data_IF_485184089126
#
_entry.id   IF_485184089126
#
_cell.length_a   1.000
_cell.length_b   1.000
_cell.length_c   1.000
_cell.angle_alpha   90.00
_cell.angle_beta   90.00
_cell.angle_gamma   90.00
#
_symmetry.space_group_name_H-M   'P 1'
#
loop_
_entity.id
_entity.type
_entity.pdbx_description
1 polymer ?
#
# COMPACT_ATOMS: atom_id res chain seq x y z
N UNK A 1 9.93 -10.88 -17.86
CA UNK A 1 10.78 -11.67 -17.31
C UNK A 1 10.36 -11.99 -15.82
N UNK A 2 9.96 -13.51 -15.16
CA UNK A 2 9.75 -13.89 -14.11
C UNK A 2 10.28 -12.83 -13.27
N UNK A 3 9.59 -12.07 -12.13
CA UNK A 3 9.68 -11.13 -11.05
C UNK A 3 9.58 -12.41 -9.90
N UNK A 4 11.18 -12.30 -9.45
CA UNK A 4 11.12 -12.99 -8.35
C UNK A 4 10.74 -12.46 -7.13
N UNK A 5 10.53 -13.47 -5.95
CA UNK A 5 9.78 -12.92 -4.51
C UNK A 5 9.99 -11.73 -3.97
N UNK A 6 11.77 -11.41 -3.49
CA UNK A 6 12.64 -10.66 -2.96
C UNK A 6 12.16 -9.11 -4.23
N UNK A 7 11.80 -9.18 -5.39
CA UNK A 7 11.21 -7.72 -6.45
C UNK A 7 9.85 -7.86 -6.17
N UNK A 8 9.35 -8.85 -5.83
CA UNK A 8 7.90 -8.48 -5.75
C UNK A 8 7.28 -7.90 -4.49
N UNK A 9 8.28 -8.20 -3.24
CA UNK A 9 8.32 -7.67 -2.11
C UNK A 9 8.49 -6.30 -1.97
N UNK A 10 9.57 -5.92 -2.63
CA UNK A 10 9.99 -4.58 -3.29
C UNK A 10 9.05 -3.57 -3.84
N UNK A 11 8.38 -3.99 -4.86
CA UNK A 11 7.57 -3.08 -5.67
C UNK A 11 6.30 -2.93 -4.48
N UNK A 12 5.61 -4.09 -3.67
CA UNK A 12 5.05 -3.78 -2.58
C UNK A 12 5.26 -2.58 -1.80
N UNK A 13 6.35 -2.51 -1.20
CA UNK A 13 7.27 -1.32 -0.20
C UNK A 13 7.02 0.31 -1.19
N UNK A 14 7.34 -0.31 -2.31
CA UNK A 14 7.45 0.95 -2.89
C UNK A 14 6.12 2.02 -3.12
N UNK A 15 4.88 1.02 -3.63
CA UNK A 15 3.32 1.36 -4.08
C UNK A 15 3.38 2.17 -2.52
N UNK A 16 3.74 1.01 -1.03
CA UNK A 16 3.29 1.83 0.32
C UNK A 16 3.51 3.26 0.75
N UNK A 17 5.01 3.07 0.25
CA UNK A 17 5.49 4.53 0.35
C UNK A 17 5.00 5.53 -0.28
N UNK A 18 4.84 5.18 -1.47
CA UNK A 18 3.98 6.37 -2.47
C UNK A 18 2.88 6.99 -2.17
N UNK A 19 2.54 6.13 -1.76
CA UNK A 19 0.72 5.94 -1.32
C UNK A 19 0.84 6.72 -0.05
N UNK A 20 1.38 6.32 1.09
CA UNK A 20 1.49 7.13 2.36
C UNK A 20 2.15 8.48 2.08
N UNK A 21 3.04 9.31 1.19
CA UNK A 21 3.11 9.94 0.60
C UNK A 21 2.06 11.03 0.13
N UNK A 22 1.64 10.74 -1.08
CA UNK A 22 0.27 10.98 -1.04
C UNK A 22 -0.52 11.57 -0.09
N UNK A 23 -0.70 10.59 0.82
CA UNK A 23 -1.64 10.55 1.74
C UNK A 23 -1.32 11.65 2.85
N UNK A 24 -0.23 11.77 3.19
CA UNK A 24 0.33 12.80 3.78
C UNK A 24 0.43 14.23 3.27
N UNK A 25 0.40 14.26 1.74
CA UNK A 25 0.30 15.79 1.36
C UNK A 25 -1.07 15.94 1.35
N UNK A 26 -1.96 15.00 1.59
CA UNK A 26 -2.99 15.40 1.35
C UNK A 26 -3.69 15.93 2.92
N UNK A 27 -3.08 15.66 4.06
CA UNK A 27 -3.07 15.48 5.32
C UNK A 27 -3.79 14.15 5.73
N UNK A 28 -3.96 13.46 5.29
CA UNK A 28 -5.05 12.47 5.23
C UNK A 28 -4.03 11.37 7.17
N UNK A 29 -4.58 11.14 7.66
CA UNK A 29 -3.93 10.17 8.99
C UNK A 29 -3.79 8.86 8.60
N UNK A 30 -3.12 8.03 8.94
CA UNK A 30 -3.37 6.42 8.73
C UNK A 30 -4.47 5.86 9.29
N UNK A 31 -5.32 6.47 9.82
CA UNK A 31 -6.29 6.24 10.69
C UNK A 31 -7.64 6.53 10.21
N UNK A 32 -7.56 7.94 9.59
CA UNK A 32 -8.98 8.32 8.63
C UNK A 32 -8.80 7.34 7.24
N UNK A 33 -7.21 7.17 6.55
CA UNK A 33 -7.14 6.61 5.64
C UNK A 33 -7.76 5.14 5.67
N UNK A 34 -7.06 4.54 6.56
CA UNK A 34 -7.32 3.24 7.01
C UNK A 34 -9.11 2.87 7.33
N UNK A 35 -9.49 3.89 7.68
CA UNK A 35 -11.41 4.09 8.04
C UNK A 35 -12.03 3.97 7.04
N UNK A 36 -11.27 4.64 5.76
CA UNK A 36 -12.17 4.82 4.67
C UNK A 36 -11.31 3.95 3.40
N UNK A 37 -10.61 3.36 3.61
CA UNK A 37 -10.31 2.10 2.66
C UNK A 37 -10.75 0.58 2.78
N UNK A 38 -10.69 0.60 4.45
CA UNK A 38 -11.69 -0.82 5.05
C UNK A 38 -13.23 -0.68 5.69
N UNK A 39 -14.15 -0.13 4.99
CA UNK A 39 -15.07 0.50 5.18
C UNK A 39 -15.73 -1.00 6.07
N UNK A 40 -16.72 -1.02 7.18
CA UNK A 40 -16.87 -2.22 7.69
C UNK A 40 -16.06 -2.89 8.38
N UNK A 41 -14.73 -3.10 8.58
CA UNK A 41 -13.86 -3.46 9.36
C UNK A 41 -13.69 -2.39 10.50
N UNK A 42 -13.62 -3.51 11.25
CA UNK A 42 -13.55 -3.10 13.26
C UNK A 42 -12.41 -1.95 13.12
N UNK A 43 -11.13 -2.24 12.24
CA UNK A 43 -9.81 -1.89 12.92
C UNK A 43 -8.89 -1.59 11.30
N UNK A 44 -9.40 -0.46 10.66
CA UNK A 44 -8.76 0.05 9.62
C UNK A 44 -7.89 0.62 10.01
N UNK A 45 -7.30 1.48 10.71
CA UNK A 45 -6.02 1.80 10.94
C UNK A 45 -5.44 0.21 11.29
N UNK A 46 -5.00 -0.50 11.99
CA UNK A 46 -4.25 -1.66 12.47
C UNK A 46 -3.80 -2.49 11.21
N UNK A 47 -4.89 -1.96 9.92
CA UNK A 47 -4.57 -2.87 8.73
C UNK A 47 -3.81 -1.97 8.12
N UNK A 48 -3.60 -0.70 7.97
CA UNK A 48 -2.94 0.33 7.35
C UNK A 48 -1.18 -0.01 7.96
N UNK A 49 -1.23 -0.06 9.66
CA UNK A 49 -0.35 -0.56 10.24
C UNK A 49 0.34 -1.55 10.25
N UNK A 50 -0.84 -3.06 9.88
CA UNK A 50 0.23 -3.98 9.28
C UNK A 50 0.64 -4.58 7.82
N UNK A 51 0.23 -3.40 6.75
CA UNK A 51 0.75 -3.45 5.81
C UNK A 51 2.30 -2.38 5.89
N UNK A 52 2.17 -1.61 6.71
CA UNK A 52 3.61 -0.60 6.51
C UNK A 52 4.84 -0.97 7.57
N UNK A 53 4.24 -1.77 8.81
CA UNK A 53 5.96 -2.22 9.51
C UNK A 53 5.62 -3.82 10.08
N UNK A 54 6.88 -4.00 10.46
CA UNK A 54 7.14 -6.20 10.38
C UNK A 54 6.03 -6.12 11.58
N UNK A 55 5.67 -7.33 11.67
CA UNK A 55 4.73 -8.03 12.78
C UNK A 55 6.04 -9.01 13.19
N UNK A 56 5.50 -9.34 14.33
CA UNK A 56 6.04 -10.76 15.17
C UNK A 56 7.00 -11.31 14.57
N UNK A 57 6.60 -11.68 13.27
CA UNK A 57 7.41 -12.49 12.32
C UNK A 57 8.69 -12.03 11.56
N UNK A 58 8.94 -10.54 11.77
CA UNK A 58 9.59 -9.44 11.22
C UNK A 58 9.54 -9.21 10.12
N UNK A 59 8.43 -9.25 9.35
CA UNK A 59 8.21 -8.96 7.67
C UNK A 59 6.48 -8.16 7.64
N UNK A 60 6.64 -7.59 7.41
CA UNK A 60 5.13 -6.41 6.81
C UNK A 60 4.00 -7.30 6.46
N UNK A 61 2.91 -7.44 6.36
CA UNK A 61 2.24 -7.97 5.55
C UNK A 61 1.87 -7.61 4.31
N UNK A 62 1.82 -8.61 3.61
CA UNK A 62 2.02 -9.15 1.74
C UNK A 62 0.24 -7.79 1.53
N UNK A 63 1.09 -6.83 0.07
CA UNK A 63 0.27 -6.26 0.09
C UNK A 63 -0.59 -6.71 -1.56
N UNK A 64 -2.39 -7.19 -0.69
CA UNK A 64 -3.44 -8.27 -1.68
C UNK A 64 -3.72 -7.13 -2.49
N UNK A 65 -4.41 -7.10 -3.90
CA UNK A 65 -4.55 -6.36 -4.89
C UNK A 65 -6.06 -5.60 -4.16
N UNK A 66 -6.87 -6.46 -3.69
CA UNK A 66 -8.30 -6.00 -2.86
C UNK A 66 -7.87 -4.57 -2.43
N UNK A 67 -6.88 -4.84 -1.20
CA UNK A 67 -5.96 -3.85 -0.56
C UNK A 67 -5.46 -2.75 -1.18
N UNK A 68 -4.64 -3.10 -2.38
CA UNK A 68 -4.24 -2.21 -2.96
C UNK A 68 -5.51 -0.92 -3.72
N UNK A 69 -6.40 -1.78 -4.63
CA UNK A 69 -7.27 -0.85 -4.85
C UNK A 69 -8.02 -0.20 -3.87
N UNK A 70 -8.35 -0.60 -2.44
CA UNK A 70 -9.16 0.32 -1.55
C UNK A 70 -8.46 1.48 -1.54
N UNK A 71 -6.98 1.05 -1.28
CA UNK A 71 -6.09 2.21 -0.56
C UNK A 71 -6.22 3.74 -1.46
N UNK A 72 -6.17 3.33 -2.91
CA UNK A 72 -5.97 3.70 -4.32
C UNK A 72 -6.99 4.62 -4.18
N UNK A 73 -8.07 3.80 -3.63
CA UNK A 73 -9.09 4.46 -4.03
C UNK A 73 -9.70 5.44 -3.26
N UNK A 74 -9.37 5.46 -1.91
CA UNK A 74 -9.27 6.99 -0.74
C UNK A 74 -8.46 8.46 -1.47
N UNK A 75 -7.65 7.62 -1.95
CA UNK A 75 -6.57 8.68 -2.38
C UNK A 75 -7.17 9.08 -3.73
N UNK A 76 -7.91 8.81 -4.53
CA UNK A 76 -7.88 9.35 -5.45
C UNK A 76 -7.23 8.76 -6.59
N UNK A 77 -6.43 8.52 -6.49
CA UNK A 77 -5.11 7.68 -7.33
C UNK A 77 -5.47 6.53 -8.59
N UNK A 78 -4.76 6.34 -9.63
CA UNK A 78 -5.17 5.72 -10.54
C UNK A 78 -4.15 4.41 -10.10
N UNK A 79 -4.65 2.75 -9.68
CA UNK A 79 -4.16 1.52 -9.26
C UNK A 79 -2.71 1.64 -10.51
N UNK A 80 -3.25 1.44 -11.55
CA UNK A 80 -2.54 1.48 -12.56
C UNK A 80 -1.12 2.15 -12.68
N UNK A 81 -1.09 3.47 -12.41
CA UNK A 81 -0.42 4.47 -13.12
C UNK A 81 0.67 4.03 -11.73
N UNK A 82 0.19 3.74 -10.56
CA UNK A 82 0.95 3.64 -9.03
C UNK A 82 1.78 2.38 -9.32
N UNK A 83 0.82 1.37 -10.07
CA UNK A 83 1.98 0.21 -10.26
C UNK A 83 2.67 0.01 -11.40
N UNK A 84 2.89 1.06 -12.46
CA UNK A 84 3.46 1.40 -13.42
C UNK A 84 4.76 1.73 -13.12
N UNK A 85 4.48 2.72 -12.22
CA UNK A 85 5.55 4.26 -11.52
C UNK A 85 6.14 2.66 -10.84
N UNK A 86 5.45 1.86 -10.15
CA UNK A 86 6.79 0.91 -8.95
C UNK A 86 7.46 0.07 -9.95
N UNK A 87 6.61 -0.18 -11.06
CA UNK A 87 7.73 -1.04 -12.42
C UNK A 87 8.93 -0.51 -12.71
N UNK A 88 8.51 0.73 -12.73
CA UNK A 88 9.54 1.49 -13.87
C UNK A 88 10.46 1.80 -12.90
N UNK A 89 10.47 2.01 -11.65
CA UNK A 89 11.24 2.33 -10.30
C UNK A 89 11.85 1.01 -9.95
N UNK A 90 11.57 -0.20 -10.74
CA UNK A 90 12.40 -1.46 -10.34
C UNK A 90 13.06 -2.23 -11.56
N UNK A 91 13.12 -1.08 -12.92
CA UNK A 91 13.60 -1.55 -13.95
C UNK A 91 12.92 -2.66 -14.20
N UNK A 92 11.70 -2.95 -14.28
CA UNK A 92 10.61 -4.02 -14.80
C UNK A 92 9.81 -3.41 -16.21
#
# INVERSE_FOLDING_TARGET
MPVDEGTAVKIERDILSYLDTVKKERGLTDEKWGEQAFQGSVNGRRKVQNLKRPQSNGQPQKLCIADFVRLCSVLHVDPARVLSKALEDNNL
#
